data_IF_562866902493
#
_entry.id   IF_562866902493
#
_cell.length_a   1.000
_cell.length_b   1.000
_cell.length_c   1.000
_cell.angle_alpha   90.00
_cell.angle_beta   90.00
_cell.angle_gamma   90.00
#
_symmetry.space_group_name_H-M   'P 1'
#
loop_
_entity.id
_entity.type
_entity.pdbx_description
1 polymer ?
#
# COMPACT_ATOMS: atom_id res chain seq x y z
N UNK A 1 6.90 10.96 -24.63
CA UNK A 1 5.61 11.47 -24.94
C UNK A 1 4.33 11.07 -24.86
N UNK A 2 3.25 10.85 -24.98
CA UNK A 2 2.08 10.01 -25.11
C UNK A 2 1.54 10.05 -26.28
N UNK A 3 1.59 8.28 -26.39
CA UNK A 3 0.92 7.73 -28.09
C UNK A 3 0.04 8.77 -27.93
N UNK A 4 -1.45 8.69 -27.07
CA UNK A 4 -2.63 9.58 -27.38
C UNK A 4 -2.19 11.13 -26.60
N UNK A 5 -2.42 12.34 -27.59
CA UNK A 5 -1.71 13.53 -27.04
C UNK A 5 -2.44 14.26 -25.75
N UNK A 6 -3.68 13.63 -25.61
CA UNK A 6 -4.49 14.21 -24.40
C UNK A 6 -3.88 13.79 -22.93
N UNK A 7 -3.85 12.37 -22.99
CA UNK A 7 -3.00 11.41 -22.12
C UNK A 7 -1.43 12.63 -21.76
N UNK A 8 -1.45 12.37 -20.07
CA UNK A 8 0.16 12.65 -19.38
C UNK A 8 1.02 12.10 -19.77
N UNK A 9 2.79 13.42 -19.96
CA UNK A 9 3.49 12.75 -20.04
C UNK A 9 3.94 12.09 -19.16
N UNK A 10 5.37 10.89 -19.06
CA UNK A 10 6.14 10.52 -17.96
C UNK A 10 6.94 11.36 -17.92
N UNK A 11 7.79 11.63 -16.86
CA UNK A 11 8.12 12.61 -16.43
C UNK A 11 9.23 11.86 -15.66
N UNK A 12 10.45 11.93 -15.86
CA UNK A 12 11.57 11.59 -15.19
C UNK A 12 12.75 12.15 -15.03
N UNK A 13 13.23 11.92 -13.66
CA UNK A 13 14.38 12.31 -13.34
C UNK A 13 15.68 11.69 -13.64
N UNK A 14 17.19 11.60 -14.02
CA UNK A 14 18.03 10.82 -14.32
C UNK A 14 19.37 11.80 -13.69
N UNK A 15 20.11 11.32 -12.92
CA UNK A 15 21.14 11.83 -11.94
C UNK A 15 22.77 10.76 -12.72
N UNK A 16 23.65 11.34 -12.78
CA UNK A 16 24.43 11.03 -13.16
C UNK A 16 26.05 11.49 -13.01
N UNK A 17 26.48 10.99 -11.56
CA UNK A 17 27.55 11.13 -10.38
C UNK A 17 28.91 11.60 -11.75
N UNK A 18 29.77 12.32 -11.54
CA UNK A 18 31.29 12.56 -12.00
C UNK A 18 32.10 11.19 -11.73
N UNK A 19 31.89 10.81 -10.65
CA UNK A 19 32.69 9.20 -10.58
C UNK A 19 31.52 8.39 -10.13
N UNK A 20 31.35 7.70 -11.74
CA UNK A 20 30.30 6.43 -11.98
C UNK A 20 30.68 5.89 -11.31
N UNK A 21 30.23 4.58 -10.77
CA UNK A 21 31.25 2.99 -10.32
C UNK A 21 30.52 2.81 -11.59
N UNK A 22 29.66 2.27 -12.75
CA UNK A 22 29.35 1.76 -13.68
C UNK A 22 27.89 1.16 -13.83
N UNK A 23 27.60 1.44 -12.57
CA UNK A 23 25.77 0.91 -11.95
C UNK A 23 24.91 1.65 -12.10
N UNK A 24 23.85 1.24 -12.35
CA UNK A 24 22.61 2.22 -12.45
C UNK A 24 21.94 1.60 -10.75
N UNK A 25 20.65 2.62 -10.82
CA UNK A 25 19.79 1.85 -9.59
C UNK A 25 18.27 2.90 -10.06
N UNK A 26 17.19 2.21 -10.55
CA UNK A 26 15.62 2.48 -10.68
C UNK A 26 14.96 2.38 -9.39
N UNK A 27 14.57 3.67 -8.90
CA UNK A 27 13.89 3.84 -7.70
C UNK A 27 12.34 3.32 -8.07
N UNK A 28 11.67 2.84 -7.19
CA UNK A 28 9.89 2.49 -7.69
C UNK A 28 9.41 3.75 -7.04
N UNK A 29 8.05 4.40 -7.31
CA UNK A 29 7.21 4.90 -6.18
C UNK A 29 6.31 4.27 -5.30
N UNK A 30 5.51 5.01 -4.69
CA UNK A 30 4.30 4.42 -3.95
C UNK A 30 3.38 4.94 -4.11
N UNK A 31 2.16 4.31 -3.29
CA UNK A 31 0.48 4.52 -3.41
C UNK A 31 -0.02 4.37 -4.89
N UNK A 32 -0.54 5.36 -5.19
CA UNK A 32 -0.70 5.23 -6.72
C UNK A 32 0.06 6.35 -7.72
N UNK A 33 1.41 6.73 -7.28
CA UNK A 33 2.63 7.65 -7.19
C UNK A 33 1.88 8.77 -8.12
N UNK A 34 2.30 9.43 -8.97
CA UNK A 34 1.69 10.52 -9.22
C UNK A 34 2.76 11.59 -9.04
N UNK A 35 3.91 11.64 -8.43
CA UNK A 35 4.87 12.12 -8.22
C UNK A 35 6.52 11.73 -8.93
N UNK A 36 7.17 12.78 -9.19
CA UNK A 36 8.38 12.10 -9.60
C UNK A 36 9.24 11.59 -8.70
N UNK A 37 9.91 10.69 -8.38
CA UNK A 37 10.78 10.05 -8.04
C UNK A 37 12.40 10.34 -8.52
N UNK A 38 12.98 11.34 -7.77
CA UNK A 38 14.56 11.98 -8.04
C UNK A 38 15.24 10.92 -8.24
N UNK A 39 15.50 9.81 -7.76
CA UNK A 39 16.57 8.92 -7.38
C UNK A 39 17.55 9.51 -6.68
N UNK A 40 17.44 10.58 -5.52
CA UNK A 40 18.28 11.57 -4.94
C UNK A 40 18.24 11.01 -3.45
N UNK A 41 17.41 10.08 -3.16
CA UNK A 41 17.03 9.36 -1.60
C UNK A 41 18.12 8.34 -1.05
N UNK A 42 17.97 8.60 0.29
CA UNK A 42 18.62 6.76 0.97
C UNK A 42 17.48 6.05 0.74
N UNK A 43 18.43 4.55 0.73
CA UNK A 43 17.61 3.14 0.89
C UNK A 43 16.20 3.50 1.81
N UNK A 44 14.78 3.67 1.77
CA UNK A 44 14.00 3.45 2.87
C UNK A 44 14.21 1.75 3.50
N UNK A 45 14.02 2.02 4.98
CA UNK A 45 14.01 0.83 5.42
C UNK A 45 16.11 0.32 5.20
N UNK A 46 16.90 0.76 4.58
CA UNK A 46 18.09 0.42 4.76
C UNK A 46 18.95 1.39 6.02
N UNK A 47 20.16 0.64 6.08
CA UNK A 47 20.83 1.11 7.41
C UNK A 47 21.17 2.79 7.44
N UNK A 48 20.82 3.12 8.33
CA UNK A 48 20.90 4.43 8.58
C UNK A 48 22.07 5.30 8.00
N UNK A 49 22.99 4.80 8.54
CA UNK A 49 24.82 5.26 8.43
C UNK A 49 24.81 4.87 6.71
N UNK A 50 24.41 4.61 6.17
CA UNK A 50 24.55 4.53 4.19
C UNK A 50 24.24 5.77 3.68
N UNK A 51 25.21 6.31 3.07
CA UNK A 51 25.29 7.54 2.17
C UNK A 51 23.74 6.95 1.24
N UNK A 52 23.09 7.87 0.15
CA UNK A 52 22.65 7.54 -1.01
C UNK A 52 22.99 6.80 -1.76
N UNK A 53 22.95 6.17 -2.60
CA UNK A 53 23.48 5.15 -3.60
C UNK A 53 24.22 6.19 -4.83
N UNK A 54 23.28 7.15 -5.02
CA UNK A 54 24.13 8.84 -5.58
C UNK A 54 25.44 9.00 -4.97
N UNK A 55 25.31 9.09 -4.19
CA UNK A 55 26.61 9.43 -3.23
C UNK A 55 27.79 8.62 -2.94
N UNK A 56 27.45 7.07 -3.15
CA UNK A 56 27.93 5.90 -3.37
C UNK A 56 28.55 5.71 -5.73
N UNK A 57 28.24 6.91 -5.94
CA UNK A 57 28.71 6.86 -7.30
C UNK A 57 27.79 5.73 -8.48
N UNK A 58 26.10 5.11 -7.89
CA UNK A 58 25.43 4.92 -8.89
C UNK A 58 25.03 6.15 -9.74
N UNK A 59 24.50 5.95 -11.16
CA UNK A 59 23.46 6.54 -11.93
C UNK A 59 22.26 6.21 -11.26
N UNK A 60 21.57 7.20 -10.86
CA UNK A 60 20.53 6.82 -10.35
C UNK A 60 19.20 7.56 -10.85
N UNK A 61 17.95 6.89 -11.25
CA UNK A 61 16.54 7.48 -11.79
C UNK A 61 15.23 7.01 -11.13
N UNK A 62 14.15 7.65 -11.67
CA UNK A 62 12.78 7.51 -11.40
C UNK A 62 11.98 8.38 -11.63
N UNK A 63 11.14 7.99 -12.18
CA UNK A 63 9.20 8.42 -12.90
C UNK A 63 8.24 8.78 -12.12
N UNK A 64 7.15 9.15 -12.32
CA UNK A 64 6.14 9.78 -12.00
C UNK A 64 5.15 8.09 -11.97
N UNK A 65 5.37 7.52 -12.83
CA UNK A 65 4.47 6.46 -13.35
C UNK A 65 3.55 7.04 -14.55
N UNK A 66 4.12 7.93 -15.28
CA UNK A 66 3.30 8.73 -16.30
C UNK A 66 2.41 9.40 -16.39
N UNK A 67 1.71 10.01 -14.66
CA UNK A 67 0.82 10.86 -14.46
C UNK A 67 1.57 12.19 -12.99
N UNK A 68 0.88 13.06 -12.96
CA UNK A 68 1.27 13.89 -11.94
C UNK A 68 0.10 14.15 -11.60
N UNK A 69 -0.30 13.81 -9.97
CA UNK A 69 -0.93 13.86 -9.04
C UNK A 69 0.11 15.08 -7.91
N UNK A 70 -1.26 15.51 -7.19
CA UNK A 70 -0.84 16.46 -5.18
C UNK A 70 -1.28 15.24 -4.55
N UNK A 71 -1.49 14.07 -4.84
CA UNK A 71 -1.74 13.10 -3.37
C UNK A 71 -1.10 11.63 -3.94
N UNK A 72 -0.46 10.80 -3.74
CA UNK A 72 -0.08 9.63 -3.44
C UNK A 72 -1.20 8.61 -3.80
N UNK A 73 -2.43 9.24 -2.77
CA UNK A 73 -3.54 8.66 -3.00
C UNK A 73 -5.16 9.26 -3.56
N UNK A 74 -4.55 9.80 -5.20
CA UNK A 74 -5.29 10.46 -5.97
C UNK A 74 -5.28 9.25 -7.13
N UNK A 75 -6.60 8.49 -7.16
CA UNK A 75 -6.82 7.50 -8.57
C UNK A 75 -7.42 7.90 -10.07
N UNK A 76 -7.30 9.41 -10.12
CA UNK A 76 -8.27 10.41 -10.88
C UNK A 76 -7.37 10.03 -12.29
N UNK A 77 -5.96 9.56 -12.79
CA UNK A 77 -5.68 9.34 -13.50
C UNK A 77 -6.07 7.89 -14.45
N UNK A 78 -6.59 7.10 -13.63
CA UNK A 78 -7.04 5.58 -14.39
C UNK A 78 -8.30 5.66 -14.94
N UNK A 79 -8.74 6.91 -15.37
CA UNK A 79 -9.85 6.96 -16.04
C UNK A 79 -8.88 7.66 -17.69
N UNK A 80 -7.95 7.84 -17.38
CA UNK A 80 -7.21 8.03 -18.79
C UNK A 80 -6.20 6.23 -19.08
N UNK A 81 -6.52 5.60 -20.42
CA UNK A 81 -5.77 4.71 -20.71
C UNK A 81 -5.01 4.07 -20.71
N UNK A 82 -3.94 5.33 -20.77
CA UNK A 82 -2.43 5.38 -21.13
C UNK A 82 -2.11 5.41 -20.00
N UNK A 83 -1.91 6.06 -19.30
CA UNK A 83 -1.97 6.57 -17.54
C UNK A 83 -1.98 5.45 -16.93
N UNK A 84 -2.98 4.78 -16.71
CA UNK A 84 -3.45 3.49 -16.37
C UNK A 84 -2.45 2.73 -16.94
N UNK A 85 -1.96 2.63 -18.43
CA UNK A 85 -1.14 1.32 -18.84
C UNK A 85 -0.06 1.58 -18.18
N UNK A 86 0.56 3.16 -18.36
CA UNK A 86 2.03 3.25 -17.49
C UNK A 86 1.68 3.10 -16.25
N UNK A 87 1.23 3.42 -15.23
CA UNK A 87 0.81 2.60 -13.45
C UNK A 87 1.28 1.65 -13.66
N UNK A 88 0.38 0.55 -14.63
CA UNK A 88 0.49 -0.76 -14.44
C UNK A 88 1.79 -1.33 -15.20
N UNK A 89 2.96 -0.32 -15.11
CA UNK A 89 4.49 -0.98 -15.61
C UNK A 89 4.95 -0.26 -16.55
N UNK A 90 4.49 0.00 -17.76
CA UNK A 90 4.97 0.70 -18.97
C UNK A 90 5.80 1.97 -18.68
N UNK A 91 5.36 2.53 -17.70
CA UNK A 91 6.25 3.64 -17.37
C UNK A 91 7.50 2.91 -17.04
N UNK A 92 8.00 1.97 -16.34
CA UNK A 92 8.80 1.41 -15.98
C UNK A 92 9.85 1.34 -16.95
N UNK A 93 9.47 0.33 -17.67
CA UNK A 93 9.86 0.09 -19.27
C UNK A 93 10.17 1.35 -19.76
N UNK A 94 9.32 2.33 -20.43
CA UNK A 94 10.19 3.29 -20.93
C UNK A 94 11.06 4.01 -20.00
N UNK A 95 10.75 4.14 -19.10
CA UNK A 95 12.06 5.09 -17.99
C UNK A 95 13.45 4.47 -18.34
N UNK A 96 13.30 2.99 -17.98
CA UNK A 96 14.44 2.26 -17.84
C UNK A 96 15.02 2.23 -19.44
N UNK A 97 14.43 2.03 -20.23
CA UNK A 97 15.21 2.38 -21.74
C UNK A 97 15.59 3.45 -22.10
N UNK A 98 15.22 4.19 -22.18
CA UNK A 98 15.48 5.93 -21.97
C UNK A 98 16.89 6.29 -20.86
N UNK A 99 16.85 5.91 -19.67
CA UNK A 99 17.73 6.42 -19.34
C UNK A 99 19.15 5.59 -18.84
N UNK A 100 19.03 4.37 -19.61
CA UNK A 100 20.24 3.34 -19.87
C UNK A 100 20.77 3.67 -21.32
N UNK A 101 19.84 4.27 -22.36
CA UNK A 101 20.59 5.06 -23.35
C UNK A 101 21.18 6.46 -23.48
N UNK A 102 20.53 7.37 -22.30
CA UNK A 102 21.50 8.43 -22.05
C UNK A 102 22.71 8.33 -21.24
N UNK A 103 22.83 6.79 -19.76
CA UNK A 103 23.76 7.11 -19.44
C UNK A 103 25.05 6.46 -20.19
N UNK A 104 24.59 5.89 -21.22
CA UNK A 104 25.68 4.97 -22.50
C UNK A 104 25.66 6.17 -23.19
N UNK A 105 25.19 6.76 -23.87
CA UNK A 105 25.66 8.70 -24.49
C UNK A 105 26.38 9.27 -23.44
N UNK A 106 26.18 9.64 -22.14
CA UNK A 106 26.91 10.27 -21.59
C UNK A 106 28.00 9.63 -20.83
N UNK A 107 28.62 8.59 -20.50
CA UNK A 107 29.39 7.96 -20.34
C UNK A 107 30.36 7.02 -21.48
N UNK A 108 29.78 7.00 -22.30
CA UNK A 108 30.32 6.43 -23.51
C UNK A 108 30.24 4.61 -23.30
N UNK A 109 29.90 4.69 -22.58
CA UNK A 109 29.81 2.96 -21.84
C UNK A 109 28.64 2.87 -20.97
N UNK A 110 27.40 1.37 -21.65
CA UNK A 110 26.82 0.95 -21.19
C UNK A 110 27.08 0.64 -19.45
N UNK A 111 26.25 0.73 -19.08
CA UNK A 111 25.87 0.08 -16.99
C UNK A 111 26.51 -1.62 -16.82
N UNK A 112 27.39 -1.81 -16.40
CA UNK A 112 27.66 -3.17 -15.77
C UNK A 112 26.97 -4.46 -14.91
N UNK A 113 26.21 -3.37 -14.47
CA UNK A 113 24.88 -3.72 -13.37
C UNK A 113 23.48 -2.55 -13.35
N UNK A 114 22.47 -3.34 -13.96
CA UNK A 114 21.60 -2.09 -13.18
C UNK A 114 20.33 -3.10 -12.27
N UNK A 115 19.85 -1.87 -11.85
CA UNK A 115 19.39 -2.36 -10.36
C UNK A 115 17.91 -1.80 -10.31
N UNK A 116 17.20 -2.33 -9.72
CA UNK A 116 15.47 -1.73 -9.24
C UNK A 116 15.91 -1.89 -8.11
N UNK A 117 15.37 -0.73 -6.78
CA UNK A 117 14.47 -0.40 -5.47
C UNK A 117 13.31 0.09 -5.32
N UNK A 118 12.36 -0.71 -4.53
CA UNK A 118 11.23 -0.39 -4.39
C UNK A 118 10.44 -0.81 -3.06
N UNK A 119 9.75 -0.16 -2.92
CA UNK A 119 9.42 -0.29 -1.36
C UNK A 119 7.40 0.05 -1.65
N UNK A 120 6.91 -0.98 -1.26
CA UNK A 120 5.64 -0.74 -0.98
C UNK A 120 5.14 -0.83 -2.20
N UNK A 121 4.17 0.30 -3.75
CA UNK A 121 3.80 -0.05 -4.65
C UNK A 121 5.16 -0.23 -6.02
N UNK A 122 6.28 0.82 -4.91
CA UNK A 122 7.69 0.40 -5.98
C UNK A 122 8.13 -1.34 -5.73
N UNK A 123 7.58 -2.09 -4.30
CA UNK A 123 7.80 -3.33 -4.65
C UNK A 123 7.27 -4.13 -5.59
N UNK A 124 6.01 -4.07 -5.53
CA UNK A 124 4.76 -4.19 -6.81
C UNK A 124 5.56 -4.10 -8.26
N UNK A 125 5.60 -3.17 -8.34
CA UNK A 125 6.24 -2.88 -9.67
C UNK A 125 7.75 -3.31 -10.31
N UNK A 126 9.01 -3.30 -9.25
CA UNK A 126 10.17 -4.53 -9.34
C UNK A 126 9.76 -5.41 -9.38
N UNK A 127 8.44 -6.58 -9.04
CA UNK A 127 8.21 -7.81 -9.44
C UNK A 127 7.01 -7.76 -10.39
N UNK A 128 6.48 -6.79 -10.96
CA UNK A 128 6.01 -6.47 -12.22
C UNK A 128 6.80 -6.47 -13.47
N UNK A 129 8.04 -5.98 -13.02
CA UNK A 129 8.96 -5.48 -14.12
C UNK A 129 9.92 -6.62 -14.86
N UNK A 130 10.48 -7.45 -13.34
CA UNK A 130 10.90 -8.76 -13.76
C UNK A 130 9.85 -9.73 -14.03
N UNK A 131 9.01 -10.13 -13.81
CA UNK A 131 7.74 -10.94 -14.64
C UNK A 131 7.86 -10.37 -16.45
N UNK A 132 7.70 -9.08 -16.80
CA UNK A 132 7.88 -8.79 -17.87
C UNK A 132 9.41 -8.59 -18.69
N UNK A 133 10.05 -8.48 -17.98
CA UNK A 133 11.28 -8.35 -18.77
C UNK A 133 12.04 -8.46 -17.93
N UNK A 134 12.47 -9.88 -17.64
CA UNK A 134 13.35 -10.15 -16.69
C UNK A 134 15.15 -10.27 -17.16
N UNK A 135 15.64 -9.55 -18.20
CA UNK A 135 16.76 -9.58 -18.39
C UNK A 135 16.87 -8.31 -18.10
N UNK A 136 15.92 -6.63 -17.97
CA UNK A 136 16.55 -5.35 -17.63
C UNK A 136 17.11 -5.18 -16.48
N UNK A 137 17.00 -6.19 -15.33
CA UNK A 137 18.02 -5.98 -14.14
C UNK A 137 18.69 -7.13 -13.95
N UNK A 138 20.32 -6.96 -13.42
CA UNK A 138 21.03 -7.78 -12.71
C UNK A 138 20.06 -8.19 -11.09
N UNK A 139 19.43 -6.79 -10.57
CA UNK A 139 19.01 -7.41 -9.05
C UNK A 139 17.61 -6.51 -8.63
N UNK A 140 16.98 -6.85 -7.90
CA UNK A 140 16.06 -6.19 -7.55
C UNK A 140 15.83 -6.02 -5.90
N UNK A 141 15.12 -4.87 -5.51
CA UNK A 141 14.76 -5.28 -4.22
C UNK A 141 13.59 -4.64 -4.20
N UNK A 142 12.65 -5.53 -3.44
CA UNK A 142 10.74 -5.40 -4.10
C UNK A 142 10.97 -5.47 -2.22
N UNK A 143 10.83 -4.41 -1.63
CA UNK A 143 10.73 -4.05 -0.19
C UNK A 143 8.92 -3.37 0.13
N UNK A 144 8.46 -4.90 1.32
CA UNK A 144 7.34 -4.49 1.27
C UNK A 144 6.26 -4.47 0.32
N UNK A 145 6.24 -5.18 -0.43
CA UNK A 145 5.70 -5.41 -1.89
C UNK A 145 3.88 -5.40 -1.90
N UNK A 146 3.23 -4.06 -2.31
CA UNK A 146 1.84 -4.50 -2.57
C UNK A 146 1.49 -5.43 -3.51
N UNK A 147 1.52 -6.60 -3.18
CA UNK A 147 1.02 -7.91 -4.10
C UNK A 147 -0.30 -7.64 -3.85
N UNK A 148 -0.94 -8.82 -4.73
CA UNK A 148 -2.86 -9.05 -5.04
C UNK A 148 -3.10 -7.61 -5.03
N UNK A 149 -2.78 -6.98 -5.88
CA UNK A 149 -2.82 -5.13 -5.64
C UNK A 149 -4.41 -4.91 -5.79
N UNK A 150 -5.11 -5.62 -6.72
CA UNK A 150 -6.77 -5.27 -6.61
C UNK A 150 -7.33 -5.86 -5.48
N UNK A 151 -7.12 -6.84 -5.05
CA UNK A 151 -7.62 -7.91 -4.25
C UNK A 151 -7.52 -7.19 -2.85
N UNK A 152 -6.41 -6.71 -2.67
CA UNK A 152 -6.02 -5.44 -1.40
C UNK A 152 -6.92 -4.63 -1.28
N UNK A 153 -7.48 -3.68 -2.68
CA UNK A 153 -7.96 -2.79 -3.15
C UNK A 153 -9.43 -2.80 -2.54
N UNK A 154 -10.57 -4.34 -2.89
CA UNK A 154 -11.29 -4.76 -2.21
C UNK A 154 -11.53 -5.19 -0.93
N UNK A 155 -10.11 -5.70 -0.60
CA UNK A 155 -10.37 -5.44 1.23
C UNK A 155 -10.32 -4.08 1.53
N UNK A 156 -9.79 -3.10 1.28
CA UNK A 156 -9.87 -1.41 1.77
C UNK A 156 -11.25 -1.21 1.43
N UNK A 157 -12.10 -1.67 0.43
CA UNK A 157 -13.64 -1.43 0.79
C UNK A 157 -14.56 -2.26 1.59
N UNK A 158 -14.21 -2.96 1.47
CA UNK A 158 -14.70 -4.29 3.01
C UNK A 158 -14.60 -3.57 4.34
N UNK A 159 -13.40 -3.35 4.57
CA UNK A 159 -12.94 -2.54 5.81
C UNK A 159 -13.80 -1.27 5.87
N UNK A 160 -13.56 -0.38 4.93
CA UNK A 160 -14.78 0.52 4.87
C UNK A 160 -15.90 0.66 4.87
N UNK A 161 -16.31 -0.34 4.42
CA UNK A 161 -18.17 -0.64 4.83
C UNK A 161 -18.15 -1.13 6.23
N UNK A 162 -17.27 -1.95 7.02
CA UNK A 162 -17.54 -2.30 8.22
C UNK A 162 -17.15 -0.97 9.28
N UNK A 163 -16.15 -0.14 8.31
CA UNK A 163 -16.10 1.01 9.62
C UNK A 163 -17.53 1.96 9.40
N UNK A 164 -18.16 2.39 8.58
CA UNK A 164 -19.07 3.17 7.91
C UNK A 164 -20.53 2.89 7.62
N UNK A 165 -20.68 1.67 7.76
CA UNK A 165 -21.92 1.58 7.76
C UNK A 165 -22.82 2.04 9.23
N UNK A 166 -24.50 1.98 8.63
CA UNK A 166 -24.57 2.78 10.17
C UNK A 166 -24.44 3.37 10.49
N UNK A 167 -24.37 5.08 10.07
CA UNK A 167 -23.88 5.91 10.47
C UNK A 167 -22.39 5.75 11.23
N UNK A 168 -21.29 4.79 10.96
CA UNK A 168 -20.08 5.13 11.47
C UNK A 168 -20.12 4.20 12.55
N UNK A 169 -20.96 3.10 12.66
CA UNK A 169 -21.04 2.35 14.05
C UNK A 169 -19.65 1.47 14.48
N UNK A 170 -19.35 1.13 13.26
CA UNK A 170 -18.17 0.18 13.18
C UNK A 170 -16.40 0.84 14.10
N UNK A 171 -16.69 2.32 13.17
CA UNK A 171 -15.50 3.13 13.33
C UNK A 171 -15.02 3.47 14.87
N UNK A 172 -13.41 3.56 15.55
CA UNK A 172 -12.79 3.04 16.31
C UNK A 172 -12.04 3.94 16.23
N UNK A 173 -12.27 4.77 17.49
CA UNK A 173 -11.35 6.44 17.51
C UNK A 173 -9.80 5.41 18.23
N UNK A 174 -8.55 6.31 17.79
CA UNK A 174 -7.31 6.34 18.72
C UNK A 174 -7.54 6.01 19.84
N UNK A 175 -8.48 6.01 21.11
CA UNK A 175 -8.24 5.18 22.43
C UNK A 175 -8.99 4.10 21.99
N UNK A 176 -10.02 3.32 21.27
CA UNK A 176 -9.77 1.60 21.07
C UNK A 176 -9.39 1.04 20.43
N UNK A 177 -8.49 1.50 19.13
CA UNK A 177 -7.82 1.21 18.71
C UNK A 177 -6.18 0.87 20.06
N UNK A 178 -5.83 1.73 20.57
CA UNK A 178 -4.88 1.64 21.56
C UNK A 178 -5.31 0.20 22.67
N UNK A 179 -6.68 0.49 23.08
CA UNK A 179 -7.42 -0.48 23.54
C UNK A 179 -6.83 -1.87 22.90
N UNK A 180 -7.04 -2.09 21.56
CA UNK A 180 -6.99 -3.69 21.15
C UNK A 180 -5.83 -3.74 21.37
N UNK A 181 -4.65 -2.81 20.73
CA UNK A 181 -3.25 -3.42 20.88
C UNK A 181 -2.98 -3.67 22.20
N UNK A 182 -3.33 -3.11 23.09
CA UNK A 182 -2.79 -2.80 24.09
C UNK A 182 -3.00 -4.83 25.20
N UNK A 183 -4.56 -4.85 24.45
CA UNK A 183 -5.22 -6.10 24.96
C UNK A 183 -4.50 -7.28 24.71
N UNK A 184 -4.51 -7.31 23.33
CA UNK A 184 -3.55 -8.25 22.40
C UNK A 184 -1.65 -8.67 22.83
N UNK A 185 -1.45 -6.85 23.09
CA UNK A 185 0.18 -7.52 23.49
C UNK A 185 -0.20 -7.91 25.17
N UNK A 186 -0.42 -7.49 26.20
CA UNK A 186 -1.03 -8.18 27.35
C UNK A 186 -1.03 -9.52 27.66
N UNK A 187 -1.62 -10.13 26.34
CA UNK A 187 -2.00 -11.83 26.36
C UNK A 187 -1.11 -12.24 25.92
N UNK A 188 -0.35 -11.78 24.60
CA UNK A 188 0.84 -12.65 23.86
C UNK A 188 2.42 -12.29 24.05
N UNK A 189 2.47 -11.42 24.22
CA UNK A 189 3.59 -10.75 24.61
C UNK A 189 5.13 -11.93 25.20
N UNK A 190 4.59 -12.43 26.19
CA UNK A 190 5.06 -13.19 26.63
C UNK A 190 5.09 -14.91 26.53
N UNK A 191 4.53 -15.25 25.05
CA UNK A 191 4.56 -16.33 24.86
C UNK A 191 5.25 -16.78 23.79
N UNK A 192 6.65 -15.53 23.42
CA UNK A 192 7.82 -16.48 22.85
C UNK A 192 8.99 -16.34 24.12
N UNK A 193 8.96 -15.88 25.23
CA UNK A 193 9.62 -16.39 25.82
C UNK A 193 10.04 -14.90 27.40
N UNK A 194 10.22 -13.56 25.58
CA UNK A 194 10.28 -12.46 25.79
C UNK A 194 9.07 -11.39 26.60
N UNK A 195 9.42 -10.14 27.43
CA UNK A 195 8.30 -9.21 27.23
C UNK A 195 9.06 -7.99 26.89
N UNK A 196 9.04 -7.84 25.94
CA UNK A 196 9.75 -6.93 25.02
C UNK A 196 9.02 -5.61 24.03
N UNK A 197 7.66 -5.99 24.54
CA UNK A 197 6.82 -5.50 23.59
C UNK A 197 6.51 -5.69 21.87
N UNK A 198 6.98 -6.85 21.74
CA UNK A 198 6.80 -7.86 20.43
C UNK A 198 6.13 -8.91 20.68
N UNK A 199 5.02 -9.54 19.76
CA UNK A 199 4.33 -10.66 19.69
C UNK A 199 4.96 -11.26 18.35
N UNK A 200 5.93 -12.11 19.02
CA UNK A 200 7.06 -13.23 18.29
C UNK A 200 6.24 -14.80 17.65
N UNK A 201 5.42 -15.01 18.98
CA UNK A 201 5.08 -16.42 19.00
C UNK A 201 3.32 -16.40 18.51
N UNK A 202 3.31 -15.51 16.93
CA UNK A 202 2.39 -15.86 16.38
C UNK A 202 1.01 -16.96 16.52
N UNK A 203 1.68 -18.05 16.18
CA UNK A 203 1.23 -19.28 16.32
C UNK A 203 0.10 -18.99 17.89
N UNK A 204 0.63 -19.65 18.47
CA UNK A 204 0.22 -19.23 19.90
C UNK A 204 -0.59 -18.17 20.48
N UNK A 205 0.08 -16.47 19.68
CA UNK A 205 -1.11 -15.84 20.01
C UNK A 205 -2.39 -15.81 19.85
N UNK A 206 -2.48 -16.77 18.24
CA UNK A 206 -3.75 -16.85 17.46
C UNK A 206 -5.13 -17.39 18.34
N UNK A 207 -4.41 -18.47 19.31
CA UNK A 207 -5.45 -19.50 19.80
C UNK A 207 -6.17 -18.72 21.27
N UNK A 208 -5.27 -17.47 21.15
CA UNK A 208 -6.11 -16.05 22.00
C UNK A 208 -7.19 -15.27 21.29
N UNK A 209 -6.79 -15.63 20.33
CA UNK A 209 -8.14 -14.53 19.49
C UNK A 209 -9.76 -14.39 20.14
N UNK A 210 -9.97 -15.14 20.11
CA UNK A 210 -11.88 -15.42 20.63
C UNK A 210 -11.92 -15.07 22.07
N UNK A 211 -10.68 -15.31 23.13
CA UNK A 211 -10.55 -14.39 24.29
C UNK A 211 -10.58 -13.34 24.75
N UNK A 212 -9.43 -12.89 23.50
CA UNK A 212 -9.04 -11.12 23.45
C UNK A 212 -10.36 -10.52 22.99
N UNK A 213 -11.09 -11.43 21.83
CA UNK A 213 -11.82 -10.30 21.55
C UNK A 213 -13.60 -9.98 22.53
N UNK A 214 -13.69 -11.22 23.24
CA UNK A 214 -14.71 -11.30 24.24
C UNK A 214 -14.18 -10.39 25.21
N UNK A 215 -12.87 -10.36 25.72
CA UNK A 215 -12.68 -9.94 26.92
C UNK A 215 -12.70 -7.72 26.22
N UNK A 216 -12.51 -7.90 25.00
CA UNK A 216 -13.03 -6.25 24.97
C UNK A 216 -14.66 -5.82 24.49
N UNK A 217 -15.34 -6.96 24.21
CA UNK A 217 -16.41 -6.68 24.30
C UNK A 217 -17.50 -5.78 25.60
N UNK A 218 -17.96 -4.89 24.85
CA UNK A 218 -19.37 -3.86 26.36
C UNK A 218 -20.23 -4.82 26.32
N UNK A 219 -20.72 -4.80 27.58
CA UNK A 219 -21.63 -5.91 27.72
C UNK A 219 -22.86 -5.85 27.55
N UNK A 220 -23.31 -4.96 27.23
CA UNK A 220 -24.79 -4.57 26.33
C UNK A 220 -24.72 -4.91 25.14
N UNK A 221 -23.35 -4.68 24.25
CA UNK A 221 -23.24 -4.75 23.14
C UNK A 221 -23.15 -3.74 22.02
N UNK A 222 -23.68 -2.84 22.61
CA UNK A 222 -23.81 -1.03 22.31
C UNK A 222 -21.86 -0.56 22.45
N UNK A 223 -22.33 0.87 21.67
CA UNK A 223 -20.84 1.82 22.64
C UNK A 223 -21.26 2.33 23.67
N UNK A 224 -20.04 1.90 24.91
CA UNK A 224 -20.48 2.07 26.22
C UNK A 224 -18.83 2.98 26.60
N UNK A 225 -18.35 3.80 25.46
CA UNK A 225 -17.33 4.34 25.98
C UNK A 225 -15.67 3.49 25.13
N UNK A 226 -15.04 4.82 25.38
CA UNK A 226 -13.41 4.03 24.78
C UNK A 226 -12.81 2.51 26.12
N UNK A 227 -13.33 2.38 26.65
CA UNK A 227 -12.98 0.50 27.76
C UNK A 227 -13.47 -0.30 27.27
N UNK A 228 -14.49 -0.63 25.94
CA UNK A 228 -14.75 -1.90 25.27
C UNK A 228 -15.13 -1.62 23.54
N UNK A 229 -15.62 -2.32 23.44
CA UNK A 229 -16.24 -2.54 21.63
C UNK A 229 -17.26 -2.52 21.74
N UNK A 230 -18.08 -1.99 20.54
CA UNK A 230 -19.45 -2.53 20.09
C UNK A 230 -19.57 -3.75 19.58
N UNK A 231 -21.04 -4.43 19.00
CA UNK A 231 -20.64 -5.44 18.29
C UNK A 231 -20.36 -4.81 16.86
N UNK A 232 -20.38 -3.76 16.41
CA UNK A 232 -20.38 -2.95 14.96
C UNK A 232 -18.53 -2.61 15.06
N UNK A 233 -18.14 -2.76 16.30
CA UNK A 233 -16.49 -2.39 16.55
C UNK A 233 -16.13 -3.86 16.58
N UNK A 234 -16.31 -4.57 16.99
CA UNK A 234 -15.99 -6.05 16.78
C UNK A 234 -16.08 -6.80 15.32
N UNK A 235 -16.82 -6.23 14.57
CA UNK A 235 -17.14 -7.03 13.86
C UNK A 235 -16.31 -6.24 12.29
N UNK A 236 -15.24 -4.68 12.89
CA UNK A 236 -14.78 -3.94 12.05
C UNK A 236 -12.87 -4.62 12.29
N UNK A 237 -13.03 -4.91 13.44
CA UNK A 237 -11.62 -5.92 14.08
C UNK A 237 -11.72 -7.27 13.33
N UNK A 238 -12.78 -7.92 13.02
CA UNK A 238 -12.82 -9.19 12.30
C UNK A 238 -12.74 -9.07 10.93
N UNK A 239 -13.22 -8.26 10.62
CA UNK A 239 -12.70 -7.88 8.93
C UNK A 239 -11.54 -7.19 8.98
N UNK A 240 -10.76 -6.97 9.37
CA UNK A 240 -9.01 -6.53 9.05
C UNK A 240 -8.63 -8.12 9.44
N UNK A 241 -8.81 -8.45 10.36
CA UNK A 241 -8.39 -9.84 10.61
C UNK A 241 -8.77 -11.23 9.49
N UNK A 242 -9.67 -10.81 9.07
CA UNK A 242 -10.03 -12.39 8.34
C UNK A 242 -9.75 -11.22 6.73
N UNK A 243 -9.22 -12.65 5.84
CA UNK A 243 -9.45 -12.73 4.33
C UNK A 243 -10.47 -11.66 4.11
N UNK A 244 -10.50 -11.68 2.79
CA UNK A 244 -12.23 -11.34 2.00
C UNK A 244 -11.70 -12.63 1.08
N UNK A 245 -13.22 -13.27 0.80
CA UNK A 245 -13.22 -14.32 0.19
C UNK A 245 -13.69 -13.80 -1.09
N UNK A 246 -13.47 -14.75 -2.52
CA UNK A 246 -14.31 -14.02 -3.87
C UNK A 246 -14.59 -15.57 -4.16
N UNK A 247 -15.95 -15.30 -3.20
CA UNK A 247 -16.67 -16.58 -3.47
C UNK A 247 -17.44 -16.62 -5.19
N UNK A 248 -17.65 -15.75 -5.54
CA UNK A 248 -18.76 -15.43 -6.52
C UNK A 248 -17.74 -15.44 -8.00
N UNK A 249 -16.45 -15.19 -7.81
CA UNK A 249 -15.40 -15.05 -9.17
C UNK A 249 -14.34 -15.26 -7.96
N UNK A 250 -13.14 -14.88 -9.42
CA UNK A 250 -11.70 -14.75 -9.27
C UNK A 250 -10.88 -13.88 -9.57
N UNK A 251 -10.41 -12.98 -9.33
CA UNK A 251 -9.03 -11.74 -9.82
C UNK A 251 -8.23 -12.89 -10.67
N UNK A 252 -7.67 -11.65 -11.34
CA UNK A 252 -6.65 -12.08 -12.51
C UNK A 252 -5.42 -13.02 -11.31
N UNK A 253 -5.16 -13.94 -12.11
CA UNK A 253 -4.26 -15.52 -11.43
C UNK A 253 -4.36 -16.29 -11.14
N UNK A 254 -6.25 -16.17 -10.74
CA UNK A 254 -7.11 -17.43 -10.55
C UNK A 254 -6.62 -16.77 -8.77
N UNK A 255 -6.47 -15.72 -8.36
CA UNK A 255 -6.66 -14.97 -6.95
C UNK A 255 -8.21 -15.61 -6.43
N UNK A 256 -8.51 -15.86 -5.22
CA UNK A 256 -9.64 -16.26 -4.66
C UNK A 256 -10.11 -15.00 -3.55
N UNK A 257 -8.76 -15.11 -2.89
CA UNK A 257 -9.06 -13.95 -1.46
C UNK A 257 -7.55 -13.10 -1.45
N UNK A 258 -7.93 -12.47 -0.73
CA UNK A 258 -7.11 -11.15 -0.34
C UNK A 258 -7.37 -10.50 0.98
N UNK A 259 -6.51 -10.03 1.40
CA UNK A 259 -6.58 -8.94 3.12
C UNK A 259 -6.33 -10.15 4.02
N UNK A 260 -6.93 -9.78 4.92
CA UNK A 260 -6.26 -10.62 6.82
C UNK A 260 -4.84 -9.90 7.40
N UNK A 261 -5.00 -9.43 8.41
CA UNK A 261 -4.17 -8.22 8.68
C UNK A 261 -3.86 -8.91 10.24
N UNK A 262 -2.66 -9.52 11.02
CA UNK A 262 -2.80 -10.45 12.11
C UNK A 262 -2.40 -9.21 13.18
N UNK A 263 -3.68 -8.49 13.03
CA UNK A 263 -3.91 -7.25 14.62
C UNK A 263 -4.37 -8.04 15.92
N UNK A 264 -5.32 -9.13 15.99
CA UNK A 264 -5.32 -9.99 17.06
C UNK A 264 -4.09 -10.62 17.62
N UNK A 265 -2.88 -11.00 16.50
CA UNK A 265 -1.47 -11.72 16.74
C UNK A 265 -0.36 -10.12 16.77
N UNK A 266 -0.60 -9.00 17.20
CA UNK A 266 0.05 -7.94 17.79
C UNK A 266 0.32 -7.03 16.51
N UNK A 267 -0.23 -7.22 15.50
CA UNK A 267 0.25 -6.10 14.24
C UNK A 267 -0.59 -4.54 14.64
N UNK A 268 0.28 -3.99 14.27
CA UNK A 268 -0.12 -2.42 15.04
C UNK A 268 -1.64 -2.08 14.43
N UNK A 269 -2.38 -1.79 15.24
CA UNK A 269 -4.01 -1.06 14.57
C UNK A 269 -3.48 0.18 15.14
N UNK A 270 -2.79 0.14 15.83
CA UNK A 270 -2.76 1.98 16.57
C UNK A 270 -1.45 2.13 16.60
N UNK A 271 -0.68 3.83 16.25
CA UNK A 271 0.71 4.35 16.31
C UNK A 271 0.37 5.85 15.00
N UNK A 272 1.59 6.04 15.06
CA UNK A 272 1.82 7.32 14.38
C UNK A 272 1.13 7.44 12.57
N UNK A 273 1.19 5.94 12.48
CA UNK A 273 0.49 5.67 10.76
C UNK A 273 -0.90 5.58 11.30
N UNK A 274 -1.42 4.82 12.20
CA UNK A 274 -2.83 4.06 12.63
C UNK A 274 -3.84 4.99 12.71
N UNK A 275 -3.68 6.24 13.40
CA UNK A 275 -4.63 7.03 13.67
C UNK A 275 -5.27 8.02 12.38
N UNK A 276 -4.00 7.78 11.01
CA UNK A 276 -4.26 7.58 9.68
C UNK A 276 -5.13 6.75 9.06
N UNK A 277 -5.21 5.60 9.42
CA UNK A 277 -5.51 4.10 9.11
C UNK A 277 -6.84 4.49 9.37
N UNK A 278 -7.54 4.78 10.71
CA UNK A 278 -8.96 4.60 10.43
C UNK A 278 -9.53 6.14 10.30
N UNK A 279 -9.04 6.94 10.05
CA UNK A 279 -9.15 8.31 9.89
C UNK A 279 -9.45 8.90 11.43
N UNK A 280 -10.27 10.34 11.33
CA UNK A 280 -10.32 11.17 12.27
C UNK A 280 -12.04 11.29 12.51
N UNK A 281 -13.20 10.64 11.68
CA UNK A 281 -14.77 10.78 11.72
C UNK A 281 -15.28 9.77 11.10
N UNK A 282 -16.74 9.28 11.87
CA UNK A 282 -17.24 8.29 11.51
C UNK A 282 -18.33 8.55 10.23
N UNK A 283 -18.36 9.09 9.62
CA UNK A 283 -18.95 9.65 8.59
C UNK A 283 -17.92 9.96 7.27
N UNK A 284 -17.93 9.16 6.21
CA UNK A 284 -16.86 9.27 5.06
C UNK A 284 -17.17 10.26 4.52
N UNK A 285 -16.00 11.32 3.58
CA UNK A 285 -16.58 11.70 2.19
C UNK A 285 -17.02 10.99 0.94
N UNK A 286 -17.89 11.59 0.10
CA UNK A 286 -17.57 11.13 -1.05
C UNK A 286 -17.53 12.29 -2.44
N UNK A 287 -16.20 12.41 -3.13
CA UNK A 287 -14.88 10.58 -2.39
C UNK A 287 -14.58 11.29 -1.12
N UNK A 288 -13.73 9.64 -0.82
CA UNK A 288 -13.35 9.92 0.51
C UNK A 288 -11.69 10.87 0.63
N UNK A 289 -11.58 11.47 2.07
CA UNK A 289 -10.46 12.40 1.78
C UNK A 289 -9.42 12.06 3.04
N UNK A 290 -8.09 12.59 3.38
CA UNK A 290 -7.64 12.35 3.81
C UNK A 290 -8.01 12.48 5.95
N UNK A 291 -9.29 12.21 5.58
CA UNK A 291 -9.99 12.58 7.05
C UNK A 291 -10.36 11.20 7.11
N UNK A 292 -10.68 10.03 5.87
CA UNK A 292 -11.11 9.22 6.06
C UNK A 292 -9.83 7.77 6.62
N UNK A 293 -10.30 6.83 6.86
CA UNK A 293 -9.66 5.44 6.91
C UNK A 293 -8.90 5.86 5.67
N UNK A 294 -7.29 5.71 5.60
CA UNK A 294 -6.37 5.37 4.97
C UNK A 294 -6.59 4.39 3.49
N UNK A 295 -6.59 3.33 4.26
CA UNK A 295 -7.34 1.92 3.43
C UNK A 295 -8.76 2.29 2.23
N UNK A 296 -9.61 2.87 3.14
CA UNK A 296 -10.53 2.80 2.06
C UNK A 296 -10.29 4.03 1.40
N UNK A 297 -9.43 5.15 1.56
CA UNK A 297 -9.43 6.17 0.85
C UNK A 297 -8.89 5.24 -0.40
N UNK A 298 -8.16 4.52 -0.19
CA UNK A 298 -7.21 3.69 -1.38
C UNK A 298 -8.43 2.67 -2.26
N UNK A 299 -9.50 2.26 -1.27
CA UNK A 299 -10.77 1.78 -2.08
C UNK A 299 -11.30 2.47 -2.66
N UNK A 300 -12.04 3.34 -2.30
CA UNK A 300 -13.25 4.03 -2.75
C UNK A 300 -12.27 4.76 -4.16
N UNK A 301 -10.81 5.18 -4.18
CA UNK A 301 -9.93 5.40 -5.09
C UNK A 301 -10.46 4.73 -6.31
N UNK A 302 -10.21 3.47 -6.14
CA UNK A 302 -9.80 2.43 -6.95
C UNK A 302 -11.28 2.19 -7.06
N UNK A 303 -12.24 1.85 -6.48
CA UNK A 303 -14.12 1.30 -7.19
C UNK A 303 -14.08 2.64 -8.37
N UNK A 304 -13.84 3.60 -7.96
CA UNK A 304 -14.10 4.95 -8.35
C UNK A 304 -13.58 5.02 -9.90
N UNK A 305 -12.27 5.05 -9.74
CA UNK A 305 -11.62 5.40 -11.34
C UNK A 305 -11.00 3.96 -11.84
N UNK A 306 -10.53 3.19 -11.58
CA UNK A 306 -10.25 1.76 -11.65
C UNK A 306 -11.45 0.67 -12.62
N UNK A 307 -12.64 0.81 -11.56
CA UNK A 307 -13.51 -0.37 -11.53
C UNK A 307 -14.62 0.51 -12.50
N UNK A 308 -15.46 1.48 -11.92
CA UNK A 308 -16.86 1.66 -12.37
C UNK A 308 -16.63 3.20 -13.31
N UNK A 309 -15.26 3.69 -13.65
CA UNK A 309 -14.61 4.99 -14.26
C UNK A 309 -15.72 6.01 -14.29
N UNK A 310 -16.10 6.15 -12.66
CA UNK A 310 -17.21 7.29 -11.99
C UNK A 310 -17.08 7.76 -10.49
N UNK A 311 -16.30 9.16 -10.73
CA UNK A 311 -15.94 9.73 -9.68
C UNK A 311 -17.02 9.88 -8.62
N UNK A 312 -18.77 9.87 -8.96
CA UNK A 312 -19.97 9.98 -8.36
C UNK A 312 -20.19 8.87 -7.48
N UNK A 313 -19.35 7.62 -7.65
CA UNK A 313 -20.16 6.33 -7.45
C UNK A 313 -20.24 6.16 -6.26
N UNK A 314 -21.15 6.06 -5.47
CA UNK A 314 -20.91 5.65 -3.62
C UNK A 314 -20.40 4.40 -3.62
N UNK A 315 -19.31 3.90 -2.89
CA UNK A 315 -18.13 2.88 -3.00
C UNK A 315 -18.67 2.11 -1.77
N UNK A 316 -19.20 2.60 -0.67
CA UNK A 316 -20.23 1.84 0.28
C UNK A 316 -20.98 0.85 -0.21
N UNK A 317 -21.92 1.18 -1.15
CA UNK A 317 -22.57 0.56 -2.17
C UNK A 317 -21.98 -0.34 -2.59
N UNK A 318 -21.21 -0.73 -2.97
CA UNK A 318 -20.23 -1.70 -3.86
C UNK A 318 -20.19 -2.64 -3.19
N UNK A 319 -20.09 -3.86 -3.70
CA UNK A 319 -20.01 -5.19 -2.81
C UNK A 319 -18.49 -6.19 -3.53
N UNK A 320 -17.43 -5.94 -2.40
CA UNK A 320 -15.99 -6.39 -2.96
C UNK A 320 -16.38 -8.20 -3.08
N UNK A 321 -17.08 -8.83 -2.86
CA UNK A 321 -17.17 -10.47 -3.34
C UNK A 321 -18.36 -10.44 -4.09
N UNK A 322 -18.67 -9.59 -4.58
CA UNK A 322 -20.29 -9.31 -5.85
C UNK A 322 -20.08 -8.57 -6.77
N UNK A 323 -18.92 -7.81 -7.24
CA UNK A 323 -18.73 -6.53 -7.30
C UNK A 323 -19.73 -6.22 -9.40
#
# INVERSE_FOLDING_TARGET
>A
KPVNASSPDINFALNLPLRWNGKTIHFGGGGFNGRLIDGTETIRFGPADKPAPLALGYATYGDDSGHQSGSITDGKFAADDEALANYGGQSLKKTRDVAAQLVKAYYDMAPRHAYFLGTSTGGRDALAHIQRWPTDYDGVIANEPALNYSGTRLSNVALGRALYANGGAGWLNVAKTLMVQNTVKQACDKLDGAVDGIVSNVESCRLLNASNLAAMRCPSGGDEGDHCLSAAQLATIRTLEAPLEFSAYRLANGVERAGGYNILEGALVAGPYTSRDLGTRRAPGNPATSADANMYVTGDQWVKYFVTRSATFDTLGFDPQNP
#
